data_IF_200164987573
#
_entry.id   IF_200164987573
#
_cell.length_a   1.000
_cell.length_b   1.000
_cell.length_c   1.000
_cell.angle_alpha   90.00
_cell.angle_beta   90.00
_cell.angle_gamma   90.00
#
_symmetry.space_group_name_H-M   'P 1'
#
loop_
_entity.id
_entity.type
_entity.pdbx_description
1 polymer ?
#
# COMPACT_ATOMS: atom_id res chain seq x y z
N UNK A 1 16.98 -1.67 5.94
CA UNK A 1 15.87 -1.36 4.79
C UNK A 1 15.11 -1.57 6.75
N UNK A 2 13.77 -0.74 6.97
CA UNK A 2 13.20 -1.35 8.20
C UNK A 2 11.47 -0.87 7.57
N UNK A 3 10.79 -1.70 8.03
CA UNK A 3 9.22 -1.63 7.99
C UNK A 3 8.63 -1.16 8.97
N UNK A 4 7.63 -0.71 8.91
CA UNK A 4 6.49 0.00 10.07
C UNK A 4 5.45 -1.07 10.08
N UNK A 5 4.56 -1.13 10.82
CA UNK A 5 3.27 -1.41 11.28
C UNK A 5 2.83 -0.34 12.19
N UNK A 6 1.43 -0.20 11.86
CA UNK A 6 0.54 0.93 12.89
C UNK A 6 -0.56 0.54 13.36
N UNK A 7 -1.14 0.07 14.11
CA UNK A 7 -2.88 -0.46 14.78
C UNK A 7 -3.64 0.76 15.30
N UNK A 8 -4.59 1.24 14.83
CA UNK A 8 -5.23 2.34 15.07
C UNK A 8 -6.62 2.19 15.68
N UNK A 9 -6.78 2.12 17.77
CA UNK A 9 -8.06 2.05 18.24
C UNK A 9 -9.16 2.93 17.74
N UNK A 10 -9.89 2.20 17.49
CA UNK A 10 -11.28 2.64 16.35
C UNK A 10 -11.31 3.00 14.73
N UNK A 11 -10.53 2.10 14.03
CA UNK A 11 -10.39 2.06 12.87
C UNK A 11 -10.26 0.65 12.44
N UNK A 12 -10.24 0.89 10.79
CA UNK A 12 -10.60 -0.52 9.91
C UNK A 12 -12.05 -1.38 10.34
N UNK A 13 -11.45 -2.76 9.89
CA UNK A 13 -12.28 -3.38 10.12
C UNK A 13 -12.79 -3.61 11.54
N UNK A 14 -11.74 -3.70 12.18
CA UNK A 14 -11.80 -4.08 13.26
C UNK A 14 -12.08 -2.81 14.43
N UNK A 15 -12.45 -1.47 14.10
CA UNK A 15 -12.91 -0.36 14.85
C UNK A 15 -13.87 -1.05 16.12
N UNK A 16 -14.75 -1.45 15.92
CA UNK A 16 -15.91 -1.99 16.93
C UNK A 16 -15.05 -2.36 18.29
N UNK A 17 -13.67 -2.99 18.13
CA UNK A 17 -13.31 -4.22 19.17
C UNK A 17 -12.19 -3.50 20.13
N UNK A 18 -12.19 -3.40 21.44
CA UNK A 18 -11.22 -2.40 21.98
C UNK A 18 -9.74 -3.25 21.71
N UNK A 19 -8.90 -2.35 21.16
CA UNK A 19 -8.13 -2.98 20.50
C UNK A 19 -6.49 -1.57 20.92
N UNK A 20 -5.70 -1.91 21.42
CA UNK A 20 -4.75 -1.15 21.47
C UNK A 20 -3.93 -0.54 20.11
N UNK A 21 -3.56 0.49 20.93
CA UNK A 21 -2.67 0.88 19.43
C UNK A 21 -1.31 0.24 19.83
N UNK A 22 -0.62 0.15 18.60
CA UNK A 22 0.67 -0.59 18.37
C UNK A 22 1.18 0.20 17.33
N UNK A 23 2.64 0.04 17.46
CA UNK A 23 3.89 1.21 16.92
C UNK A 23 5.04 -0.34 16.85
N UNK A 24 5.08 -0.91 15.73
CA UNK A 24 6.29 -1.51 15.20
C UNK A 24 6.96 -1.18 14.09
N UNK A 25 8.71 -0.52 14.54
CA UNK A 25 9.22 -0.48 13.62
C UNK A 25 10.38 -1.79 13.64
N UNK A 26 10.18 -2.57 12.61
CA UNK A 26 11.49 -3.68 12.39
C UNK A 26 12.16 -4.02 11.55
N UNK A 27 13.36 -4.01 11.50
CA UNK A 27 14.58 -3.88 10.41
C UNK A 27 14.16 -5.45 9.49
N UNK A 28 14.36 -5.43 7.91
CA UNK A 28 13.81 -6.29 7.54
C UNK A 28 15.58 -7.18 7.25
N UNK A 29 15.40 -8.32 7.05
CA UNK A 29 17.08 -9.23 7.71
C UNK A 29 15.89 -10.68 6.75
N UNK A 30 17.39 -11.24 6.03
CA UNK A 30 17.28 -11.73 4.91
C UNK A 30 15.99 -12.22 4.48
N UNK A 31 15.01 -11.32 3.79
CA UNK A 31 13.85 -11.26 3.00
C UNK A 31 12.49 -11.23 4.05
N UNK A 32 13.25 -11.38 5.45
CA UNK A 32 11.96 -11.55 6.73
C UNK A 32 11.96 -10.02 7.73
N UNK A 33 10.63 -9.61 8.36
CA UNK A 33 10.22 -8.67 9.67
C UNK A 33 10.14 -9.61 10.34
N UNK A 34 10.71 -9.28 11.61
CA UNK A 34 10.23 -9.86 13.09
C UNK A 34 8.69 -8.38 13.70
N UNK A 35 7.72 -8.89 13.85
CA UNK A 35 6.50 -8.61 14.04
C UNK A 35 5.68 -9.16 15.03
N UNK A 36 5.14 -8.53 16.19
CA UNK A 36 4.71 -9.64 17.20
C UNK A 36 5.14 -11.52 17.22
N UNK A 37 6.47 -10.90 17.69
CA UNK A 37 7.02 -12.02 17.35
C UNK A 37 6.81 -13.12 16.21
N UNK A 38 6.01 -12.95 15.39
CA UNK A 38 5.68 -13.66 14.37
C UNK A 38 7.25 -12.94 13.23
N UNK A 39 7.43 -14.17 12.55
CA UNK A 39 8.53 -13.79 11.34
C UNK A 39 7.91 -14.00 10.26
N UNK A 40 8.02 -12.96 9.76
CA UNK A 40 6.92 -12.73 8.41
C UNK A 40 7.98 -12.00 6.77
N UNK A 41 7.93 -13.24 6.10
CA UNK A 41 8.08 -13.07 4.87
C UNK A 41 8.08 -11.86 4.36
N UNK A 42 8.90 -10.96 3.58
CA UNK A 42 8.40 -9.92 2.51
C UNK A 42 7.72 -10.36 1.05
N UNK A 43 6.41 -9.81 0.57
CA UNK A 43 6.13 -9.47 -0.39
C UNK A 43 5.45 -8.55 -0.97
N UNK A 44 6.75 -7.56 -1.14
CA UNK A 44 6.64 -6.48 -1.30
C UNK A 44 5.59 -6.04 -2.74
N UNK A 45 4.28 -5.00 -2.40
CA UNK A 45 3.39 -4.25 -3.19
C UNK A 45 3.46 -3.16 -3.34
N UNK A 46 2.30 -2.30 -4.20
CA UNK A 46 2.16 -1.06 -4.36
C UNK A 46 1.02 -0.93 -4.00
N UNK A 47 0.41 0.37 -2.68
CA UNK A 47 -0.88 -0.18 -2.63
C UNK A 47 -1.56 1.53 -3.28
N UNK A 48 -0.91 2.39 -3.38
CA UNK A 48 -1.38 3.79 -4.09
C UNK A 48 -0.66 3.96 -5.08
N UNK A 49 -1.38 3.66 -6.70
CA UNK A 49 -0.80 4.12 -7.59
C UNK A 49 -2.09 4.63 -9.15
N UNK A 50 -2.09 5.36 -9.68
CA UNK A 50 -2.97 6.05 -10.84
C UNK A 50 -2.53 6.95 -11.84
N UNK A 51 -3.50 7.70 -12.53
CA UNK A 51 -3.18 8.74 -13.49
C UNK A 51 -3.84 9.78 -13.04
N UNK A 52 -3.93 11.04 -13.27
CA UNK A 52 -4.40 11.95 -13.64
C UNK A 52 -6.30 11.98 -13.90
N UNK A 53 -7.18 12.11 -13.04
CA UNK A 53 -8.43 11.73 -12.92
C UNK A 53 -9.45 12.96 -14.06
N UNK A 54 -10.29 12.36 -14.51
CA UNK A 54 -10.88 13.40 -15.98
C UNK A 54 -11.58 14.89 -15.56
N UNK A 55 -11.77 14.79 -13.95
CA UNK A 55 -12.65 16.03 -13.48
C UNK A 55 -11.94 16.16 -11.71
N UNK A 56 -12.26 17.25 -11.08
CA UNK A 56 -11.69 17.39 -9.84
C UNK A 56 -11.04 16.74 -9.88
N UNK A 57 -10.12 17.23 -8.38
CA UNK A 57 -9.20 16.37 -7.52
C UNK A 57 -9.94 15.32 -6.97
N UNK A 58 -8.86 14.00 -6.89
CA UNK A 58 -9.32 12.45 -5.57
C UNK A 58 -8.56 12.97 -4.74
N UNK A 59 -8.50 13.12 -3.58
CA UNK A 59 -7.28 12.36 -2.75
C UNK A 59 -6.76 10.84 -2.93
N UNK A 60 -5.26 10.71 -2.75
CA UNK A 60 -4.80 9.95 -2.92
C UNK A 60 -5.09 8.56 -2.29
N UNK A 61 -6.28 8.35 -0.76
CA UNK A 61 -6.63 7.75 -0.16
C UNK A 61 -8.02 7.11 -0.24
N UNK A 62 -8.56 7.54 -1.79
CA UNK A 62 -9.76 7.06 -2.23
C UNK A 62 -9.41 6.57 -3.95
N UNK A 63 -9.91 5.20 -4.42
CA UNK A 63 -10.21 4.61 -5.29
C UNK A 63 -10.79 5.02 -5.80
N UNK A 64 -10.28 5.30 -7.23
CA UNK A 64 -12.03 5.31 -8.81
C UNK A 64 -11.53 5.11 -9.40
N UNK A 65 -11.81 5.29 -10.73
CA UNK A 65 -11.79 5.02 -11.90
C UNK A 65 -10.14 4.92 -12.44
N UNK A 66 -9.18 6.30 -11.64
CA UNK A 66 -7.68 6.49 -12.65
C UNK A 66 -6.83 5.54 -11.99
N UNK A 67 -7.41 4.54 -10.62
CA UNK A 67 -7.12 4.05 -9.49
C UNK A 67 -6.99 4.87 -8.32
N UNK A 68 -6.00 5.08 -7.43
CA UNK A 68 -5.55 5.67 -6.45
C UNK A 68 -5.29 4.45 -5.54
N UNK A 69 -5.96 4.31 -4.32
CA UNK A 69 -5.36 3.48 -3.23
C UNK A 69 -6.16 2.41 -3.27
N UNK A 70 -5.61 1.70 -4.04
CA UNK A 70 -6.16 -0.08 -4.55
C UNK A 70 -6.12 -1.11 -3.27
N UNK A 71 -4.47 -1.22 -2.90
CA UNK A 71 -4.32 -2.05 -1.95
C UNK A 71 -4.42 -3.50 -2.04
N UNK A 72 -4.20 -3.76 -2.85
CA UNK A 72 -4.34 -4.76 -3.82
C UNK A 72 -3.06 -5.90 -3.53
N UNK A 73 -3.21 -6.78 -3.07
CA UNK A 73 -1.82 -7.59 -2.53
C UNK A 73 -1.10 -7.94 -3.85
N UNK A 74 -2.18 -8.65 -4.44
CA UNK A 74 -1.53 -8.80 -6.54
C UNK A 74 -0.52 -8.21 -7.46
N UNK A 75 -0.48 -6.70 -6.79
CA UNK A 75 0.18 -5.98 -7.40
C UNK A 75 1.84 -5.77 -6.91
N UNK A 76 2.39 -6.69 -7.14
CA UNK A 76 3.78 -7.34 -6.70
C UNK A 76 5.15 -6.73 -8.31
N UNK A 77 5.87 -7.09 -8.52
CA UNK A 77 7.21 -6.58 -8.91
C UNK A 77 6.67 -7.64 -10.24
N UNK A 78 6.89 -6.98 -11.70
CA UNK A 78 6.64 -7.36 -12.79
C UNK A 78 4.93 -7.50 -13.03
N UNK A 79 3.91 -7.26 -12.68
CA UNK A 79 2.63 -6.83 -12.56
C UNK A 79 2.69 -6.09 -13.55
N UNK A 80 1.49 -5.50 -14.63
CA UNK A 80 1.37 -4.72 -15.46
C UNK A 80 0.06 -4.38 -15.47
N UNK A 81 0.02 -2.69 -15.35
CA UNK A 81 -1.18 -2.57 -14.93
C UNK A 81 -1.89 -1.35 -16.30
N UNK A 82 -3.02 -1.36 -16.20
CA UNK A 82 -3.98 -0.56 -17.34
C UNK A 82 -4.76 0.53 -16.91
N UNK A 83 -4.43 1.80 -17.17
CA UNK A 83 -5.41 2.75 -16.92
C UNK A 83 -6.03 3.55 -18.26
N UNK A 84 -7.24 3.96 -17.69
CA UNK A 84 -8.19 5.11 -18.85
C UNK A 84 -7.26 6.27 -18.90
N UNK A 85 -6.55 6.85 -19.94
CA UNK A 85 -5.92 8.05 -19.79
C UNK A 85 -7.06 9.18 -20.21
N UNK A 86 -7.07 9.50 -19.04
CA UNK A 86 -7.83 10.86 -19.50
C UNK A 86 -7.59 12.20 -19.62
N UNK A 87 -5.93 12.39 -19.01
CA UNK A 87 -5.58 13.56 -18.77
C UNK A 87 -4.53 13.49 -19.75
N UNK A 88 -4.02 14.43 -20.93
CA UNK A 88 -2.89 14.68 -21.42
C UNK A 88 -1.59 14.10 -20.70
N UNK A 89 -0.92 13.06 -21.01
CA UNK A 89 0.74 12.59 -20.35
C UNK A 89 0.39 11.60 -19.56
N UNK A 90 -0.99 11.79 -19.02
CA UNK A 90 -1.66 10.19 -18.13
C UNK A 90 -1.57 10.96 -16.79
N UNK A 91 -0.19 11.73 -16.43
CA UNK A 91 0.48 11.92 -14.93
C UNK A 91 0.43 10.93 -14.07
N UNK A 92 0.89 10.46 -14.19
CA UNK A 92 1.42 9.02 -13.54
C UNK A 92 2.07 9.25 -12.55
N UNK A 93 1.58 8.65 -11.23
CA UNK A 93 1.86 8.67 -9.57
C UNK A 93 1.87 7.45 -8.91
N UNK A 94 2.51 6.61 -8.22
CA UNK A 94 2.62 5.98 -7.35
C UNK A 94 3.19 6.43 -5.65
N UNK A 95 3.00 5.36 -4.96
CA UNK A 95 3.02 5.24 -3.75
C UNK A 95 2.63 4.03 -2.74
N UNK A 96 2.62 4.12 -1.41
CA UNK A 96 1.97 3.65 -0.32
C UNK A 96 2.87 2.28 -0.47
N UNK A 97 4.11 1.59 -0.61
CA UNK A 97 4.58 0.40 -0.69
C UNK A 97 4.25 -0.41 0.61
N UNK A 98 3.95 -1.45 0.44
CA UNK A 98 4.26 -2.10 1.12
C UNK A 98 5.00 -3.55 1.38
N UNK A 99 5.96 -3.38 2.24
CA UNK A 99 6.51 -5.13 2.34
C UNK A 99 6.15 -6.10 2.55
N UNK A 100 4.52 -6.28 3.45
CA UNK A 100 3.87 -7.00 3.70
C UNK A 100 1.96 -6.96 3.41
N UNK A 101 1.40 -7.81 2.90
CA UNK A 101 -0.11 -6.72 2.83
C UNK A 101 -1.12 -8.25 2.65
N UNK A 102 -1.99 -7.90 3.55
CA UNK A 102 -2.93 -9.50 3.21
C UNK A 102 -4.08 -8.73 2.86
N UNK A 103 -5.11 -9.32 2.23
CA UNK A 103 -6.09 -9.35 1.57
C UNK A 103 -6.82 -8.50 2.73
N UNK A 104 -7.96 -7.32 2.12
CA UNK A 104 -8.58 -6.89 2.98
C UNK A 104 -8.38 -5.83 4.10
N UNK A 105 -6.64 -5.44 4.00
CA UNK A 105 -6.48 -4.51 5.01
C UNK A 105 -7.07 -4.14 5.82
N UNK A 106 -7.07 -5.32 6.98
CA UNK A 106 -8.40 -4.76 7.45
C UNK A 106 -8.10 -3.70 9.30
N UNK A 107 -7.01 -3.29 9.21
CA UNK A 107 -6.32 -2.82 10.33
C UNK A 107 -5.85 -1.29 9.85
N UNK A 108 -6.44 -0.78 8.06
CA UNK A 108 -6.03 0.22 7.94
C UNK A 108 -4.68 0.51 7.10
N UNK A 109 -3.62 -0.58 8.01
CA UNK A 109 -2.26 -0.48 7.26
C UNK A 109 -1.48 -1.93 7.01
N UNK A 110 -1.14 -2.51 5.84
CA UNK A 110 -0.41 -3.10 5.95
C UNK A 110 1.25 -2.98 6.42
N UNK A 111 2.53 -3.85 5.95
CA UNK A 111 3.62 -2.93 6.86
C UNK A 111 4.25 -2.42 5.99
N UNK A 112 4.17 -0.92 6.12
CA UNK A 112 4.43 -0.17 5.32
C UNK A 112 6.33 0.27 5.03
N UNK A 113 6.67 0.51 3.39
CA UNK A 113 8.24 0.59 3.47
C UNK A 113 8.28 2.13 2.60
N UNK A 114 9.37 2.54 2.87
CA UNK A 114 9.86 3.78 2.00
C UNK A 114 9.96 3.24 0.36
N UNK A 115 9.47 4.11 -0.73
CA UNK A 115 8.94 3.12 -2.00
C UNK A 115 10.48 3.43 -2.63
N UNK A 116 10.66 2.37 -3.24
CA UNK A 116 11.84 2.40 -4.31
C UNK A 116 11.45 1.50 -5.49
N UNK A 117 10.73 2.16 -5.84
CA UNK A 117 10.36 1.49 -7.14
C UNK A 117 10.72 1.72 -8.92
N UNK A 118 11.06 0.92 -9.69
CA UNK A 118 11.85 1.03 -10.92
C UNK A 118 10.05 0.19 -12.01
N UNK A 119 9.82 1.19 -12.62
CA UNK A 119 9.04 1.09 -13.35
C UNK A 119 9.27 1.37 -14.94
N UNK A 120 8.47 0.58 -15.72
CA UNK A 120 8.43 1.72 -17.07
C UNK A 120 6.92 2.02 -17.69
N UNK A 121 6.72 3.10 -18.45
CA UNK A 121 5.73 3.09 -19.31
C UNK A 121 5.76 3.12 -20.70
N UNK A 122 4.63 2.75 -21.39
CA UNK A 122 4.72 2.49 -22.30
C UNK A 122 3.52 3.00 -23.20
#
# INVERSE_FOLDING_TARGET
>A
MSVILLVFPGMGFLAHKNIEEAKIRSPVEKGSAHVFGLILAINPTIGVFGVAPKQDEVSTDTPDNHDGNIDAKDITACSTLYFPVEQEGALFALDDCHALMGDGEIDVTGLKIAPQVKYALS
#
